data_IF_867193498331
#
_entry.id   IF_867193498331
#
_cell.length_a   1.000
_cell.length_b   1.000
_cell.length_c   1.000
_cell.angle_alpha   90.00
_cell.angle_beta   90.00
_cell.angle_gamma   90.00
#
_symmetry.space_group_name_H-M   'P 1'
#
loop_
_entity.id
_entity.type
_entity.pdbx_description
1 polymer ?
#
# COMPACT_ATOMS: atom_id res chain seq x y z
N UNK A 1 45.22 -60.79 -1.09
CA UNK A 1 43.73 -60.62 -1.26
C UNK A 1 43.19 -59.16 -0.57
N UNK A 2 43.70 -58.21 -0.69
CA UNK A 2 43.97 -56.74 -0.38
C UNK A 2 43.12 -55.90 -1.66
N UNK A 3 43.69 -56.13 -2.73
CA UNK A 3 42.37 -55.18 -4.15
C UNK A 3 41.42 -55.54 -4.44
N UNK A 4 40.99 -56.33 -4.35
CA UNK A 4 39.29 -56.38 -4.60
C UNK A 4 38.42 -55.79 -3.77
N UNK A 5 38.66 -55.60 -2.07
CA UNK A 5 38.18 -54.60 -1.26
C UNK A 5 38.10 -53.01 -1.48
N UNK A 6 39.00 -52.17 -2.54
CA UNK A 6 39.11 -51.37 -2.82
C UNK A 6 38.32 -50.63 -3.98
N UNK A 7 38.24 -51.79 -4.49
CA UNK A 7 37.27 -51.26 -6.34
C UNK A 7 35.67 -51.26 -5.60
N UNK A 8 35.41 -52.43 -5.42
CA UNK A 8 34.00 -51.97 -4.51
C UNK A 8 33.59 -50.66 -4.16
N UNK A 9 34.26 -50.35 -2.92
CA UNK A 9 33.89 -49.04 -2.17
C UNK A 9 33.83 -47.50 -3.33
N UNK A 10 34.65 -47.68 -3.96
CA UNK A 10 34.80 -47.01 -5.04
C UNK A 10 33.78 -46.52 -5.72
N UNK A 11 33.14 -48.03 -6.44
CA UNK A 11 32.29 -47.99 -7.40
C UNK A 11 30.61 -47.39 -6.51
N UNK A 12 30.74 -48.06 -5.14
CA UNK A 12 29.80 -47.61 -4.42
C UNK A 12 29.67 -45.81 -4.21
N UNK A 13 30.99 -45.09 -3.73
CA UNK A 13 30.98 -43.90 -3.82
C UNK A 13 30.32 -42.70 -4.93
N UNK A 14 31.18 -43.54 -6.34
CA UNK A 14 30.19 -43.05 -7.32
C UNK A 14 29.05 -43.16 -7.86
N UNK A 15 28.59 -44.26 -7.68
CA UNK A 15 27.03 -44.51 -7.37
C UNK A 15 25.99 -43.45 -6.64
N UNK A 16 26.73 -43.46 -5.54
CA UNK A 16 26.08 -42.24 -4.35
C UNK A 16 26.03 -41.22 -4.81
N UNK A 17 26.92 -40.70 -5.35
CA UNK A 17 27.32 -39.28 -5.71
C UNK A 17 26.62 -38.99 -6.87
N UNK A 18 26.07 -39.96 -7.94
CA UNK A 18 25.68 -39.62 -9.25
C UNK A 18 24.25 -40.25 -8.87
N UNK A 19 23.56 -40.55 -7.96
CA UNK A 19 22.11 -40.37 -7.50
C UNK A 19 21.94 -39.19 -6.50
N UNK A 20 23.10 -39.04 -5.71
CA UNK A 20 22.69 -37.40 -5.06
C UNK A 20 22.56 -36.14 -6.45
N UNK A 21 23.47 -35.92 -7.15
CA UNK A 21 23.46 -35.48 -8.66
C UNK A 21 22.63 -35.25 -9.29
N UNK A 22 21.62 -36.59 -9.50
CA UNK A 22 20.19 -36.64 -9.54
C UNK A 22 19.14 -35.90 -9.74
N UNK A 23 19.29 -36.15 -8.02
CA UNK A 23 18.23 -35.53 -7.15
C UNK A 23 18.29 -34.08 -6.84
N UNK A 24 19.68 -33.43 -7.21
CA UNK A 24 19.75 -32.29 -6.87
C UNK A 24 19.23 -31.56 -8.31
N UNK A 25 19.39 -32.34 -9.63
CA UNK A 25 19.08 -31.16 -10.50
C UNK A 25 17.80 -31.83 -11.07
N UNK A 26 16.61 -32.68 -10.04
CA UNK A 26 15.70 -32.64 -9.90
C UNK A 26 14.56 -31.89 -9.55
N UNK A 27 15.37 -31.04 -8.35
CA UNK A 27 14.72 -29.82 -7.57
C UNK A 27 15.13 -28.82 -7.82
N UNK A 28 15.06 -28.59 -9.51
CA UNK A 28 14.41 -27.38 -9.96
C UNK A 28 13.37 -26.47 -9.77
N UNK A 29 13.03 -25.37 -9.36
CA UNK A 29 12.29 -24.78 -8.73
C UNK A 29 11.29 -24.70 -10.30
N UNK A 30 10.35 -25.98 -10.49
CA UNK A 30 9.65 -25.62 -11.69
C UNK A 30 8.58 -24.24 -11.41
N UNK A 31 8.80 -22.95 -12.05
CA UNK A 31 7.61 -21.86 -11.64
C UNK A 31 6.99 -22.69 -12.00
N UNK A 32 5.55 -23.34 -11.25
CA UNK A 32 4.51 -23.56 -11.75
C UNK A 32 3.94 -22.75 -12.62
N UNK A 33 3.49 -22.99 -14.10
CA UNK A 33 2.79 -21.97 -14.67
C UNK A 33 1.42 -22.15 -13.85
N UNK A 34 0.92 -20.99 -14.62
CA UNK A 34 -0.63 -20.77 -14.38
C UNK A 34 -1.14 -21.51 -15.07
N UNK A 35 -2.61 -22.21 -14.46
CA UNK A 35 -3.27 -23.14 -14.83
C UNK A 35 -4.32 -22.36 -15.74
N UNK A 36 -5.25 -22.77 -16.25
CA UNK A 36 -6.19 -22.52 -17.34
C UNK A 36 -6.98 -21.85 -16.26
N UNK A 37 -7.44 -22.29 -15.42
CA UNK A 37 -8.30 -22.07 -14.52
C UNK A 37 -8.15 -20.45 -13.94
N UNK A 38 -6.66 -20.28 -13.40
CA UNK A 38 -5.95 -19.06 -12.96
C UNK A 38 -6.21 -18.04 -13.96
N UNK A 39 -5.87 -18.47 -15.25
CA UNK A 39 -5.65 -17.38 -16.64
C UNK A 39 -7.30 -16.80 -16.74
N UNK A 40 -8.35 -18.00 -17.30
CA UNK A 40 -9.58 -17.21 -16.95
C UNK A 40 -10.28 -16.45 -15.82
N UNK A 41 -10.28 -16.92 -14.57
CA UNK A 41 -10.16 -15.74 -13.98
C UNK A 41 -9.60 -14.22 -13.98
N UNK A 42 -7.88 -14.08 -13.90
CA UNK A 42 -6.98 -12.89 -14.23
C UNK A 42 -7.87 -12.61 -15.52
N UNK A 43 -8.19 -12.95 -16.48
CA UNK A 43 -8.97 -12.83 -18.02
C UNK A 43 -10.27 -12.01 -17.66
N UNK A 44 -10.78 -12.73 -16.74
CA UNK A 44 -11.82 -12.43 -16.73
C UNK A 44 -12.34 -10.42 -15.48
N UNK A 45 -11.33 -10.51 -14.65
CA UNK A 45 -11.00 -9.42 -14.04
C UNK A 45 -10.68 -8.06 -14.76
N UNK A 46 -9.78 -8.66 -15.94
CA UNK A 46 -9.03 -7.76 -16.52
C UNK A 46 -10.13 -7.42 -17.48
N UNK A 47 -11.44 -7.73 -18.32
CA UNK A 47 -11.64 -7.27 -18.95
C UNK A 47 -12.79 -6.46 -18.12
N UNK A 48 -13.32 -6.17 -16.66
CA UNK A 48 -14.36 -5.52 -16.33
C UNK A 48 -13.15 -4.25 -16.04
N UNK A 49 -11.59 -4.32 -15.63
CA UNK A 49 -11.10 -3.02 -15.05
C UNK A 49 -11.21 -1.75 -16.23
N UNK A 50 -10.83 -1.04 -15.44
CA UNK A 50 -10.35 0.53 -15.99
C UNK A 50 -9.04 0.31 -17.44
N UNK A 51 -8.88 -0.35 -17.51
CA UNK A 51 -7.29 -0.83 -17.84
C UNK A 51 -7.57 -1.29 -19.32
N UNK A 52 -8.80 -2.40 -19.62
CA UNK A 52 -9.42 -2.98 -20.85
C UNK A 52 -10.13 -1.81 -21.20
N UNK A 53 -11.01 -0.94 -20.57
CA UNK A 53 -11.86 0.37 -20.55
C UNK A 53 -11.00 1.06 -21.62
N UNK A 54 -9.54 1.12 -21.46
CA UNK A 54 -8.86 1.99 -21.94
C UNK A 54 -7.25 1.61 -22.74
N UNK A 55 -8.05 0.22 -23.30
CA UNK A 55 -6.95 -0.38 -24.71
C UNK A 55 -5.53 -1.00 -23.89
N UNK A 56 -5.38 -0.64 -22.30
CA UNK A 56 -4.12 -1.43 -21.95
C UNK A 56 -4.48 -2.89 -21.97
N UNK A 57 -3.92 -3.72 -22.44
CA UNK A 57 -3.56 -4.92 -22.88
C UNK A 57 -2.72 -5.60 -22.06
N UNK A 58 -2.18 -6.95 -21.86
CA UNK A 58 -1.46 -8.16 -21.27
C UNK A 58 -0.25 -7.82 -21.45
N UNK A 59 -0.28 -7.77 -23.14
CA UNK A 59 1.89 -7.32 -23.26
C UNK A 59 2.07 -5.67 -22.93
N UNK A 60 1.17 -4.66 -22.56
CA UNK A 60 1.46 -3.29 -21.69
C UNK A 60 2.49 -3.87 -20.69
N UNK A 61 1.98 -4.37 -20.29
CA UNK A 61 2.53 -4.80 -18.42
C UNK A 61 3.78 -6.21 -18.40
N UNK A 62 3.26 -6.93 -19.27
CA UNK A 62 3.91 -8.56 -19.08
C UNK A 62 5.06 -8.41 -20.54
N UNK A 63 5.26 -7.40 -21.41
CA UNK A 63 6.28 -7.72 -22.42
C UNK A 63 7.30 -6.62 -22.16
N UNK A 64 8.72 -7.10 -22.07
CA UNK A 64 9.49 -6.59 -21.86
C UNK A 64 9.99 -5.69 -23.37
N UNK A 65 9.69 -4.24 -23.53
CA UNK A 65 9.81 -3.55 -24.39
C UNK A 65 10.93 -3.57 -24.95
N UNK A 66 12.22 -4.07 -24.97
CA UNK A 66 13.65 -4.28 -25.29
C UNK A 66 14.04 -5.41 -25.69
N UNK A 67 13.66 -6.80 -24.94
CA UNK A 67 14.10 -7.83 -25.25
C UNK A 67 12.52 -8.50 -26.03
N UNK A 68 11.42 -8.13 -25.86
CA UNK A 68 10.02 -8.49 -26.21
C UNK A 68 9.81 -9.81 -25.63
N UNK A 69 9.96 -10.41 -24.95
CA UNK A 69 10.43 -11.25 -23.68
C UNK A 69 9.00 -11.33 -22.78
N UNK A 70 8.39 -12.51 -22.19
CA UNK A 70 6.98 -12.44 -21.30
C UNK A 70 7.71 -11.92 -20.13
N UNK A 71 7.27 -11.24 -18.81
CA UNK A 71 7.46 -11.06 -17.94
C UNK A 71 6.57 -11.49 -17.16
N UNK A 72 6.58 -12.25 -16.19
CA UNK A 72 5.62 -13.27 -15.65
C UNK A 72 5.25 -12.47 -14.11
N UNK A 73 6.02 -11.61 -13.73
CA UNK A 73 5.74 -10.45 -12.81
C UNK A 73 6.31 -8.81 -12.79
N UNK A 74 5.22 -7.96 -13.78
CA UNK A 74 5.50 -6.87 -13.75
C UNK A 74 6.25 -6.39 -12.33
N UNK A 75 6.71 -4.97 -12.10
CA UNK A 75 6.96 -4.37 -11.19
C UNK A 75 6.41 -2.98 -11.70
N UNK A 76 7.45 -2.51 -11.22
CA UNK A 76 6.89 -0.75 -10.58
C UNK A 76 7.11 0.00 -12.08
N UNK A 77 8.29 -0.24 -12.93
CA UNK A 77 8.80 0.41 -13.52
C UNK A 77 7.84 0.08 -15.16
N UNK A 78 7.22 -1.16 -15.00
CA UNK A 78 6.02 -1.22 -16.04
C UNK A 78 4.73 -0.32 -15.87
N UNK A 79 4.40 0.56 -14.28
CA UNK A 79 3.26 1.23 -13.97
C UNK A 79 3.62 2.52 -14.72
N UNK A 80 5.11 2.65 -14.44
CA UNK A 80 5.61 4.54 -14.75
C UNK A 80 5.33 4.78 -15.95
N UNK A 81 5.76 4.43 -16.93
CA UNK A 81 4.59 4.97 -18.94
C UNK A 81 3.43 5.81 -18.73
N UNK A 82 2.49 5.23 -17.26
CA UNK A 82 1.36 5.49 -17.85
C UNK A 82 1.00 6.35 -16.37
N UNK A 83 1.77 5.71 -15.24
CA UNK A 83 1.44 6.78 -14.00
C UNK A 83 2.42 6.81 -12.94
N UNK A 84 3.19 7.77 -14.03
CA UNK A 84 4.81 8.01 -13.20
C UNK A 84 4.66 9.12 -12.29
N UNK A 85 3.58 9.72 -11.52
CA UNK A 85 3.37 10.60 -10.59
C UNK A 85 3.07 9.87 -9.49
N UNK A 86 2.35 8.50 -9.62
CA UNK A 86 2.13 7.63 -9.04
C UNK A 86 3.26 6.79 -7.79
N UNK A 87 3.92 6.56 -8.87
CA UNK A 87 5.46 5.58 -8.95
C UNK A 87 6.53 6.56 -8.40
N UNK A 88 6.73 7.60 -8.73
CA UNK A 88 7.67 8.50 -7.99
C UNK A 88 7.40 9.13 -6.79
N UNK A 89 5.71 9.37 -6.39
CA UNK A 89 5.47 9.57 -5.05
C UNK A 89 5.72 8.48 -4.43
N UNK A 90 5.92 6.99 -4.69
CA UNK A 90 5.64 5.81 -3.97
C UNK A 90 6.90 5.51 -3.77
N UNK A 91 8.00 5.84 -4.97
CA UNK A 91 9.04 5.49 -4.77
C UNK A 91 9.93 6.07 -3.75
N UNK A 92 9.61 7.75 -3.15
CA UNK A 92 10.25 8.41 -1.71
C UNK A 92 9.19 7.82 -0.80
N UNK A 93 8.32 7.00 -0.94
CA UNK A 93 7.51 6.14 0.42
C UNK A 93 8.68 5.60 1.22
N UNK A 94 8.03 5.18 2.17
CA UNK A 94 8.48 4.27 2.94
C UNK A 94 8.82 2.78 2.83
N UNK A 95 7.94 2.83 1.89
CA UNK A 95 7.49 1.52 1.19
C UNK A 95 8.16 1.32 0.15
N UNK A 96 8.33 2.27 -0.67
CA UNK A 96 9.01 1.56 -1.76
C UNK A 96 10.48 2.41 -2.12
N UNK A 97 11.33 3.88 -1.33
CA UNK A 97 12.45 4.08 -1.11
C UNK A 97 13.30 2.99 -1.44
N UNK A 98 13.41 1.55 -0.89
CA UNK A 98 14.09 0.55 -0.77
C UNK A 98 14.13 0.19 -2.58
N UNK A 99 13.46 0.64 -3.51
CA UNK A 99 12.93 0.04 -4.83
C UNK A 99 14.05 1.02 -5.29
N UNK A 100 13.63 2.54 -5.06
CA UNK A 100 14.18 3.66 -5.24
C UNK A 100 16.20 3.59 -5.14
N UNK A 101 16.71 2.82 -4.36
CA UNK A 101 17.73 2.77 -4.18
C UNK A 101 18.56 1.55 -4.77
N UNK A 102 17.89 0.92 -5.42
CA UNK A 102 17.91 -0.69 -6.15
C UNK A 102 18.38 -1.67 -5.42
N UNK A 103 17.66 -1.92 -4.40
CA UNK A 103 17.74 -2.67 -3.15
C UNK A 103 16.32 -3.65 -3.11
N UNK A 104 16.68 -4.59 -2.40
CA UNK A 104 15.81 -5.40 -2.65
C UNK A 104 14.09 -5.06 -2.10
N UNK A 105 12.95 -5.11 -2.70
CA UNK A 105 11.83 -4.76 -1.66
C UNK A 105 11.59 -4.76 -0.50
N UNK A 106 11.25 -3.95 0.60
CA UNK A 106 10.64 -3.86 1.60
C UNK A 106 9.74 -5.29 1.54
N UNK A 107 9.75 -5.51 3.08
CA UNK A 107 8.75 -6.88 3.50
C UNK A 107 8.38 -6.29 4.91
N UNK A 108 7.69 -6.75 5.33
CA UNK A 108 6.84 -6.77 7.19
C UNK A 108 7.73 -7.32 8.11
N UNK A 109 8.72 -8.26 7.60
CA UNK A 109 9.75 -8.82 8.86
C UNK A 109 10.81 -7.78 8.62
N UNK A 110 10.53 -6.23 8.45
CA UNK A 110 11.72 -5.41 8.41
C UNK A 110 11.31 -4.17 8.98
N UNK A 111 9.60 -4.32 9.51
CA UNK A 111 8.98 -3.76 9.55
C UNK A 111 9.38 -2.90 11.64
N UNK A 112 9.33 -2.07 12.02
CA UNK A 112 9.17 -2.33 13.79
C UNK A 112 8.06 -1.69 13.99
N UNK A 113 7.18 -1.60 13.18
CA UNK A 113 5.31 -1.76 13.88
C UNK A 113 5.34 -3.21 14.12
N UNK A 114 4.11 -3.65 14.43
CA UNK A 114 3.55 -4.92 14.49
C UNK A 114 2.75 -5.56 12.94
N UNK A 115 3.59 -6.54 11.97
CA UNK A 115 2.81 -6.99 11.30
C UNK A 115 1.81 -8.08 11.31
N UNK A 116 1.15 -8.77 10.66
CA UNK A 116 0.81 -9.90 10.45
C UNK A 116 2.05 -10.70 10.00
N UNK A 117 1.57 -12.38 10.36
CA UNK A 117 2.26 -13.08 10.47
C UNK A 117 2.61 -13.60 9.22
N UNK A 118 1.50 -13.76 8.27
CA UNK A 118 1.51 -14.29 7.55
C UNK A 118 1.89 -13.26 6.12
N UNK A 119 1.64 -12.33 6.69
CA UNK A 119 2.55 -11.03 5.65
C UNK A 119 3.85 -11.05 5.34
N UNK A 120 4.40 -12.00 5.93
CA UNK A 120 5.89 -11.48 6.57
C UNK A 120 6.71 -11.28 5.18
N UNK A 121 6.91 -12.35 4.16
CA UNK A 121 7.44 -12.41 2.98
C UNK A 121 7.04 -11.08 2.27
N UNK A 122 5.82 -10.96 1.96
CA UNK A 122 5.13 -9.87 0.61
C UNK A 122 5.36 -8.67 0.96
N UNK A 123 6.39 -8.47 -0.70
CA UNK A 123 7.36 -7.99 -1.22
C UNK A 123 6.33 -6.36 -1.02
N UNK A 124 6.59 -5.43 -1.05
CA UNK A 124 6.43 -4.27 -1.29
C UNK A 124 6.72 -3.78 -2.96
N UNK A 125 5.52 -3.59 -3.33
CA UNK A 125 5.32 -3.11 -4.65
C UNK A 125 4.05 -2.72 -5.03
N UNK A 126 3.70 -2.00 -5.83
CA UNK A 126 2.29 -2.07 -6.43
C UNK A 126 1.24 -2.74 -6.73
N UNK A 127 1.68 -4.06 -7.24
CA UNK A 127 0.53 -5.19 -6.69
C UNK A 127 0.67 -5.59 -5.13
N UNK A 128 0.81 -5.13 -4.45
CA UNK A 128 0.97 -5.36 -2.79
C UNK A 128 0.27 -5.02 -2.39
N UNK A 129 -0.53 -3.72 -3.00
CA UNK A 129 -1.69 -3.34 -2.55
C UNK A 129 -2.99 -3.11 -3.62
N UNK A 130 -2.52 -2.88 -4.92
CA UNK A 130 -3.18 -2.69 -6.05
C UNK A 130 -3.36 -4.28 -6.56
N UNK A 131 -4.82 -4.73 -6.54
CA UNK A 131 -5.23 -6.09 -7.53
C UNK A 131 -5.40 -5.17 -8.89
N UNK A 132 -3.77 -5.79 -9.44
CA UNK A 132 -3.68 -4.91 -11.30
C UNK A 132 -4.46 -5.27 -12.26
N UNK A 133 -4.98 -6.47 -12.14
CA UNK A 133 -5.94 -7.15 -12.97
C UNK A 133 -7.35 -6.54 -12.93
N UNK A 134 -7.77 -6.33 -11.66
CA UNK A 134 -9.19 -5.84 -10.94
C UNK A 134 -9.00 -4.29 -11.34
N UNK A 135 -7.85 -3.45 -11.42
CA UNK A 135 -7.65 -2.35 -10.58
C UNK A 135 -8.74 -1.65 -9.62
N UNK A 136 -8.79 -2.31 -8.70
CA UNK A 136 -9.68 -1.89 -7.90
C UNK A 136 -9.18 -0.89 -7.14
N UNK A 137 -9.76 0.48 -6.86
CA UNK A 137 -8.64 1.22 -5.82
C UNK A 137 -9.53 1.37 -4.54
N UNK A 138 -10.62 0.86 -4.23
CA UNK A 138 -11.35 0.86 -3.05
C UNK A 138 -10.80 -0.05 -2.29
N UNK A 139 -10.57 -1.47 -2.30
CA UNK A 139 -10.04 -2.49 -1.77
C UNK A 139 -8.53 -1.89 -1.35
N UNK A 140 -7.93 -1.45 -2.40
CA UNK A 140 -6.70 -1.11 -2.42
C UNK A 140 -6.24 0.36 -1.08
N UNK A 141 -7.85 1.00 -0.43
CA UNK A 141 -7.66 2.35 0.39
C UNK A 141 -7.92 1.63 1.46
N UNK A 142 -8.00 0.18 2.13
CA UNK A 142 -8.22 0.11 3.59
C UNK A 142 -7.58 -1.54 3.38
N UNK A 143 -8.36 -2.39 2.36
CA UNK A 143 -8.04 -3.81 2.84
C UNK A 143 -6.83 -4.54 2.86
N UNK A 144 -6.16 -3.66 1.61
CA UNK A 144 -4.69 -3.80 1.08
C UNK A 144 -3.73 -3.37 2.38
N UNK A 145 -4.00 -2.44 3.22
CA UNK A 145 -3.10 -1.93 4.16
C UNK A 145 -3.65 -3.24 5.17
N UNK A 146 -4.74 -3.47 5.79
CA UNK A 146 -4.82 -4.27 6.50
C UNK A 146 -4.56 -5.90 6.11
N UNK A 147 -4.07 -5.90 5.67
CA UNK A 147 -3.16 -7.45 4.47
C UNK A 147 -1.85 -8.07 5.31
N UNK A 148 -0.85 -6.72 5.78
CA UNK A 148 -0.12 -6.48 6.45
C UNK A 148 0.25 -5.61 8.06
N UNK A 149 -0.57 -4.50 8.09
CA UNK A 149 -0.51 -3.85 9.34
C UNK A 149 -1.58 -4.47 10.51
N UNK A 150 -0.58 -4.48 11.81
CA UNK A 150 -1.52 -5.22 13.15
C UNK A 150 -1.34 -4.25 14.26
N UNK A 151 -1.05 -3.25 14.13
CA UNK A 151 -0.78 -2.15 14.80
C UNK A 151 -2.09 -1.59 15.42
N UNK A 152 -2.25 -1.42 16.82
CA UNK A 152 -3.37 -0.90 17.38
C UNK A 152 -4.17 0.53 16.64
N UNK A 153 -3.29 1.61 15.89
CA UNK A 153 -4.28 2.25 15.16
C UNK A 153 -4.97 1.46 13.93
N UNK A 154 -4.49 0.66 13.47
CA UNK A 154 -4.29 0.32 11.97
C UNK A 154 -6.23 -0.84 12.59
N UNK A 155 -5.75 -1.07 13.48
CA UNK A 155 -7.08 -2.45 13.48
C UNK A 155 -8.16 -1.67 14.18
N UNK A 156 -8.11 -0.63 14.98
CA UNK A 156 -9.21 0.59 15.77
C UNK A 156 -9.57 1.27 14.45
N UNK A 157 -8.86 1.12 12.99
CA UNK A 157 -9.93 2.07 12.20
C UNK A 157 -11.14 1.54 11.74
N UNK A 158 -11.65 0.11 11.67
CA UNK A 158 -12.53 -0.58 11.89
C UNK A 158 -13.92 -0.09 13.18
N UNK A 159 -13.18 0.66 13.93
CA UNK A 159 -14.56 0.90 15.13
C UNK A 159 -14.52 2.45 15.10
N UNK A 160 -14.77 3.12 14.22
CA UNK A 160 -14.23 4.42 13.75
C UNK A 160 -15.63 4.87 12.84
N UNK A 161 -15.93 6.28 13.37
CA UNK A 161 -17.69 6.89 12.76
C UNK A 161 -16.85 6.67 10.88
N UNK A 162 -15.24 7.16 10.55
CA UNK A 162 -14.90 6.73 9.56
C UNK A 162 -14.81 5.80 8.35
N UNK A 163 -15.01 4.41 9.43
CA UNK A 163 -14.98 3.02 8.73
C UNK A 163 -16.38 2.99 8.46
N UNK A 164 -17.08 3.45 9.26
CA UNK A 164 -18.58 3.37 9.05
C UNK A 164 -18.99 3.85 7.70
N UNK A 165 -18.73 5.35 7.88
CA UNK A 165 -19.05 5.95 6.52
C UNK A 165 -18.62 5.11 5.12
N UNK A 166 -17.66 4.80 5.34
CA UNK A 166 -16.34 4.08 3.95
C UNK A 166 -17.46 2.72 3.72
N UNK A 167 -17.83 2.28 4.97
CA UNK A 167 -18.71 1.22 4.42
C UNK A 167 -20.17 1.25 3.68
N UNK A 168 -20.72 2.31 4.43
CA UNK A 168 -21.88 2.98 3.92
C UNK A 168 -21.52 3.56 2.18
N UNK A 169 -20.14 3.92 2.18
CA UNK A 169 -20.35 4.74 0.69
C UNK A 169 -19.89 3.62 -0.26
N UNK A 170 -19.53 2.19 -0.22
CA UNK A 170 -19.56 1.15 -0.83
C UNK A 170 -20.71 0.75 -1.50
N UNK A 171 -21.69 0.97 -1.43
CA UNK A 171 -23.21 0.91 -1.74
C UNK A 171 -23.88 1.95 -2.45
N UNK A 172 -22.84 2.91 -2.86
CA UNK A 172 -23.17 3.94 -3.46
C UNK A 172 -22.33 3.76 -5.30
N UNK A 173 -23.27 4.60 -6.28
CA UNK A 173 -22.81 4.78 -7.53
C UNK A 173 -21.27 4.72 -7.69
N UNK A 174 -20.91 5.60 -6.55
CA UNK A 174 -18.82 5.98 -6.78
C UNK A 174 -18.63 5.46 -5.40
N UNK A 175 -18.33 4.22 -5.20
CA UNK A 175 -17.84 3.92 -3.54
C UNK A 175 -16.34 4.55 -3.67
N UNK A 176 -16.44 5.00 -2.36
CA UNK A 176 -15.23 5.73 -1.55
C UNK A 176 -15.41 7.25 -1.54
N UNK A 177 -16.12 7.81 -2.10
CA UNK A 177 -16.05 9.11 -2.52
C UNK A 177 -17.27 9.63 -1.49
N UNK A 178 -16.24 10.79 -0.50
CA UNK A 178 -17.05 11.51 0.65
C UNK A 178 -16.76 10.76 1.77
N UNK A 179 -16.25 9.95 1.45
CA UNK A 179 -15.99 8.90 2.92
C UNK A 179 -14.41 8.31 3.16
N UNK A 180 -13.82 8.48 4.61
CA UNK A 180 -12.83 8.29 4.55
C UNK A 180 -11.92 7.39 5.25
N UNK A 181 -10.76 6.91 4.56
CA UNK A 181 -9.83 5.44 4.64
C UNK A 181 -8.60 5.71 5.04
N UNK A 182 -8.05 4.66 4.95
CA UNK A 182 -6.48 4.89 5.21
C UNK A 182 -5.93 5.48 4.11
N UNK A 183 -6.40 5.17 3.12
CA UNK A 183 -5.51 6.25 1.64
C UNK A 183 -5.69 7.70 1.97
N UNK A 184 -7.37 7.88 2.53
CA UNK A 184 -7.49 9.55 2.19
C UNK A 184 -6.48 10.13 3.04
N UNK A 185 -6.05 9.43 4.50
CA UNK A 185 -4.93 10.03 5.44
C UNK A 185 -3.97 10.06 5.12
N UNK A 186 -3.73 8.41 4.74
CA UNK A 186 -1.90 8.24 5.10
C UNK A 186 -1.62 8.39 3.03
N UNK A 187 -2.26 9.06 2.00
CA UNK A 187 -2.05 8.44 0.53
C UNK A 187 -2.77 9.74 -0.04
N UNK A 188 -3.13 11.20 0.57
CA UNK A 188 -3.92 12.03 -0.20
C UNK A 188 -3.95 12.14 -1.45
N UNK A 189 -5.36 12.35 -2.35
CA UNK A 189 -5.61 13.33 -3.32
C UNK A 189 -5.14 14.38 -3.51
N UNK A 190 -4.24 14.76 -4.07
CA UNK A 190 -3.21 16.16 -4.63
C UNK A 190 -3.49 16.67 -5.93
N UNK A 191 -3.88 17.66 -6.49
CA UNK A 191 -4.44 18.31 -7.80
C UNK A 191 -2.56 18.35 -8.06
N UNK A 192 -2.21 18.30 -9.51
CA UNK A 192 -1.38 18.95 -9.91
C UNK A 192 -2.03 20.08 -11.05
N UNK A 193 -1.67 20.82 -10.81
CA UNK A 193 -2.14 22.53 -11.65
C UNK A 193 -1.10 23.07 -12.19
N UNK A 194 0.19 22.17 -12.82
CA UNK A 194 1.31 22.72 -13.48
C UNK A 194 1.14 22.20 -14.91
N UNK A 195 -0.02 21.02 -15.18
CA UNK A 195 -0.45 20.53 -16.57
C UNK A 195 -1.40 21.48 -17.32
N UNK A 196 -1.51 21.77 -18.44
CA UNK A 196 -2.55 22.80 -18.91
C UNK A 196 -4.22 22.33 -18.39
N UNK A 197 -4.90 20.91 -18.76
CA UNK A 197 -5.81 20.45 -17.43
C UNK A 197 -5.00 19.84 -16.21
N UNK A 198 -5.84 20.43 -14.88
CA UNK A 198 -5.33 19.74 -14.09
C UNK A 198 -6.01 18.22 -13.24
N UNK A 199 -5.04 17.80 -13.30
CA UNK A 199 -4.82 16.08 -12.95
C UNK A 199 -4.92 16.01 -11.50
N UNK A 200 -5.71 15.20 -10.76
CA UNK A 200 -6.34 14.59 -9.44
C UNK A 200 -4.70 13.25 -9.65
N UNK A 201 -4.19 13.37 -8.75
CA UNK A 201 -3.26 11.78 -8.78
C UNK A 201 -3.45 11.87 -6.82
N UNK A 202 -3.11 10.37 -6.42
CA UNK A 202 -2.79 9.86 -5.42
C UNK A 202 -1.33 9.85 -4.87
N UNK A 203 -0.98 10.67 -3.69
CA UNK A 203 0.32 10.96 -3.22
C UNK A 203 1.07 9.74 -2.50
N UNK A 204 1.61 8.75 -3.10
CA UNK A 204 1.81 7.63 -2.64
C UNK A 204 3.36 8.11 -1.17
N UNK A 205 3.23 9.50 -1.34
CA UNK A 205 4.69 9.37 -0.35
C UNK A 205 4.35 9.69 1.47
N UNK A 206 3.86 8.54 1.68
CA UNK A 206 3.38 8.43 3.32
C UNK A 206 4.56 9.18 4.17
N UNK A 207 5.81 8.88 4.01
CA UNK A 207 6.52 9.80 4.67
C UNK A 207 6.41 10.96 4.55
N UNK A 208 6.28 12.01 3.50
CA UNK A 208 5.81 13.22 3.15
C UNK A 208 4.63 13.32 4.19
N UNK A 209 3.62 12.55 3.30
CA UNK A 209 2.00 13.15 3.99
C UNK A 209 1.70 13.30 5.70
N UNK A 210 2.76 12.16 5.95
CA UNK A 210 2.93 12.38 7.46
C UNK A 210 3.55 12.92 8.24
N UNK A 211 4.34 13.78 8.14
CA UNK A 211 5.39 14.40 8.49
C UNK A 211 5.59 16.07 7.77
N UNK A 212 6.30 16.95 8.32
CA UNK A 212 5.18 17.35 10.39
C UNK A 212 4.02 16.78 10.05
N UNK A 213 3.61 16.42 11.18
CA UNK A 213 2.22 15.98 11.85
C UNK A 213 0.78 16.87 11.49
N UNK A 214 1.27 17.77 11.81
CA UNK A 214 0.83 19.38 11.56
C UNK A 214 0.39 19.23 9.59
N UNK A 215 1.20 19.03 8.68
CA UNK A 215 0.48 18.95 7.28
C UNK A 215 -1.14 18.05 6.99
N UNK A 216 -1.04 17.41 8.15
CA UNK A 216 -2.24 16.53 7.45
C UNK A 216 -3.60 17.28 8.24
N UNK A 217 -3.36 18.26 9.29
CA UNK A 217 -4.39 19.13 9.20
C UNK A 217 -4.85 19.72 8.33
N UNK A 218 -4.09 20.36 7.52
CA UNK A 218 -4.53 21.63 6.05
C UNK A 218 -5.14 20.39 5.14
N UNK A 219 -3.81 19.30 4.53
CA UNK A 219 -4.18 18.72 3.73
C UNK A 219 -5.38 18.11 3.37
N UNK A 220 -5.47 16.81 5.04
CA UNK A 220 -6.18 16.36 4.60
C UNK A 220 -7.79 16.63 5.43
N UNK A 221 -7.46 17.41 7.22
CA UNK A 221 -8.77 17.57 7.93
C UNK A 221 -9.53 18.46 7.42
N UNK A 222 -8.90 19.31 7.24
CA UNK A 222 -9.54 20.42 6.95
C UNK A 222 -10.04 20.48 5.82
N UNK A 223 -10.53 19.30 5.16
CA UNK A 223 -11.92 19.29 4.03
C UNK A 223 -12.69 19.12 4.51
N UNK A 224 -12.56 18.41 5.66
CA UNK A 224 -14.12 18.11 6.13
C UNK A 224 -14.35 18.82 7.80
N UNK A 225 -13.49 19.04 8.51
CA UNK A 225 -13.04 19.49 10.14
C UNK A 225 -12.40 21.05 10.00
N UNK A 226 -13.56 21.50 11.21
CA UNK A 226 -12.86 23.15 11.19
C UNK A 226 -11.19 22.74 11.83
N UNK A 227 -10.53 24.10 11.69
CA UNK A 227 -8.78 23.83 12.47
C UNK A 227 -9.02 23.48 13.80
N UNK A 228 -9.38 23.97 14.75
CA UNK A 228 -9.81 23.30 16.09
C UNK A 228 -10.19 21.99 16.14
N UNK A 229 -10.81 22.08 16.16
CA UNK A 229 -11.65 20.11 16.00
C UNK A 229 -9.89 19.52 15.33
N UNK A 230 -9.29 19.41 14.32
CA UNK A 230 -8.13 18.83 13.46
C UNK A 230 -7.27 18.89 14.48
N UNK A 231 -6.80 19.82 15.00
CA UNK A 231 -5.29 19.84 15.46
C UNK A 231 -5.54 19.56 17.18
N UNK A 232 -6.93 19.29 17.67
CA UNK A 232 -7.24 19.21 18.72
C UNK A 232 -6.80 17.24 18.77
N UNK A 233 -7.67 16.66 17.73
CA UNK A 233 -7.74 15.73 17.22
C UNK A 233 -6.26 15.08 16.66
N UNK A 234 -5.20 15.55 16.06
CA UNK A 234 -4.23 14.82 15.46
C UNK A 234 -2.85 15.18 16.38
N UNK A 235 -2.99 15.96 17.61
CA UNK A 235 -2.16 15.91 18.62
C UNK A 235 -2.60 15.17 19.92
N UNK A 236 -3.80 14.57 19.99
CA UNK A 236 -4.63 13.66 20.64
C UNK A 236 -4.05 11.97 20.58
N UNK A 237 -2.69 11.97 21.46
CA UNK A 237 -1.78 10.49 21.22
C UNK A 237 -2.90 9.30 21.08
N UNK A 238 -3.40 9.05 21.99
CA UNK A 238 -4.75 8.11 22.54
C UNK A 238 -5.89 8.35 21.55
N UNK A 239 -6.12 9.06 20.91
CA UNK A 239 -7.20 9.29 20.29
C UNK A 239 -7.12 9.01 18.55
N UNK A 240 -5.62 9.16 18.31
CA UNK A 240 -4.69 8.81 17.41
C UNK A 240 -4.67 7.36 17.16
N UNK A 241 -4.02 6.65 18.34
CA UNK A 241 -3.88 5.87 18.41
C UNK A 241 -5.48 4.47 18.42
N UNK A 242 -6.68 5.28 18.92
CA UNK A 242 -8.01 4.91 18.66
C UNK A 242 -8.30 4.69 16.96
N UNK A 243 -7.80 5.49 16.49
CA UNK A 243 -7.99 5.41 15.01
C UNK A 243 -8.95 6.78 15.14
N UNK A 244 -9.20 7.53 16.09
CA UNK A 244 -10.33 8.96 15.76
C UNK A 244 -11.86 7.97 15.67
N UNK A 245 -12.31 7.37 17.19
CA UNK A 245 -13.29 6.76 17.47
C UNK A 245 -14.09 7.61 18.23
N UNK A 246 -13.69 8.60 18.93
CA UNK A 246 -14.20 9.55 19.31
C UNK A 246 -13.92 10.95 19.30
N UNK A 247 -14.65 12.10 20.10
CA UNK A 247 -14.02 13.42 19.49
C UNK A 247 -12.88 13.75 20.85
N UNK A 248 -11.67 14.64 20.22
CA UNK A 248 -10.74 14.83 21.08
C UNK A 248 -11.06 15.38 22.53
N UNK A 249 -10.40 15.04 23.49
CA UNK A 249 -10.62 15.51 24.88
C UNK A 249 -9.60 16.40 25.26
N UNK A 250 -8.13 16.51 24.26
CA UNK A 250 -7.00 17.81 24.34
C UNK A 250 -7.69 19.21 23.78
N UNK A 251 -7.30 19.60 24.49
CA UNK A 251 -7.94 21.48 23.57
C UNK A 251 -6.67 22.12 23.76
N UNK A 252 -6.33 22.97 22.92
CA UNK A 252 -5.37 23.72 22.50
C UNK A 252 -5.66 24.95 22.97
N UNK A 253 -4.53 25.04 24.38
CA UNK A 253 -4.75 26.50 24.73
C UNK A 253 -4.99 27.63 24.06
N UNK A 254 -4.29 27.65 22.98
CA UNK A 254 -4.30 28.95 21.66
C UNK A 254 -5.42 28.98 21.56
N UNK A 255 -6.23 28.08 20.94
CA UNK A 255 -7.66 28.43 20.99
C UNK A 255 -8.76 28.56 22.00
N UNK A 256 -8.49 28.58 23.19
CA UNK A 256 -8.94 29.55 24.36
C UNK A 256 -8.96 30.67 24.43
N UNK A 257 -7.85 30.91 23.78
CA UNK A 257 -7.25 31.96 24.47
C UNK A 257 -7.94 33.06 22.75
N UNK A 258 -7.78 32.42 22.09
CA UNK A 258 -8.44 33.17 20.94
C UNK A 258 -9.82 33.52 20.97
N UNK A 259 -10.68 32.16 21.29
CA UNK A 259 -11.70 32.72 21.78
C UNK A 259 -12.27 33.92 23.07
N UNK A 260 -11.57 33.84 23.71
CA UNK A 260 -11.47 34.71 24.83
C UNK A 260 -11.39 35.89 24.39
N UNK A 261 -10.59 36.10 23.62
CA UNK A 261 -10.11 37.12 22.54
C UNK A 261 -11.59 37.84 21.96
N UNK A 262 -11.70 36.91 21.15
CA UNK A 262 -12.81 36.94 20.50
C UNK A 262 -14.04 37.28 21.76
N UNK A 263 -14.03 37.20 22.30
CA UNK A 263 -15.53 37.43 23.36
C UNK A 263 -15.34 38.67 23.93
N UNK A 264 -14.25 39.18 24.16
CA UNK A 264 -13.95 40.43 24.46
C UNK A 264 -13.94 41.57 23.54
N UNK A 265 -13.77 40.96 22.24
CA UNK A 265 -14.05 42.31 21.37
C UNK A 265 -15.09 42.86 20.78
N UNK A 266 -15.87 41.61 20.90
CA UNK A 266 -17.43 41.70 20.49
C UNK A 266 -18.25 42.20 21.64
N UNK A 267 -17.61 42.24 22.90
CA UNK A 267 -18.44 42.42 24.09
C UNK A 267 -19.50 41.58 24.65
N UNK A 268 -19.08 40.30 24.25
CA UNK A 268 -20.02 38.99 24.34
C UNK A 268 -19.01 38.41 25.62
N UNK A 269 -18.32 39.09 26.50
CA UNK A 269 -17.52 38.30 27.76
C UNK A 269 -18.62 38.64 28.71
N UNK A 270 -18.93 37.46 29.39
CA UNK A 270 -19.31 36.84 30.62
C UNK A 270 -18.39 37.75 31.69
N UNK A 271 -18.98 38.41 32.21
CA UNK A 271 -17.97 38.58 33.35
C UNK A 271 -18.16 37.38 34.97
#
# INVERSE_FOLDING_TARGET
>A
MMVRQRAGTLLHSLVLMGLVMLLVVSSGLTASAATQQELDDITAQWQTSVHALNDVNCASCHQNNETNEFVASPNHESCQSCHEQSVDTFLLSKHGIRLLEEKSPLTPAMARLPMKHDAMDKQMNCNACHSVHSADTVEASVDACLTCHNDNHSLNYQNSRHAELFAESKELPRPGVGAVSCATCHLPRVVDDRLETPVVHVNHNNTYNLKPQDRMVGDVCMNCHGVEYSYNSIFDPELVEANFDRSPTLEMQTFDLMEAAEARRTGNASD
#
